data_IF_512326681965
#
_entry.id   IF_512326681965
#
_cell.length_a   1.000
_cell.length_b   1.000
_cell.length_c   1.000
_cell.angle_alpha   90.00
_cell.angle_beta   90.00
_cell.angle_gamma   90.00
#
_symmetry.space_group_name_H-M   'P 1'
#
loop_
_entity.id
_entity.type
_entity.pdbx_description
1 polymer ?
#
# COMPACT_ATOMS: atom_id res chain seq x y z
N UNK A 1 44.97 31.15 44.49
CA UNK A 1 45.94 30.51 44.39
C UNK A 1 45.78 29.65 43.00
N UNK A 2 46.31 30.34 41.93
CA UNK A 2 45.84 29.30 40.58
C UNK A 2 47.08 28.02 41.17
N UNK A 3 45.94 26.60 40.73
CA UNK A 3 47.14 25.42 40.95
C UNK A 3 48.16 25.49 39.96
N UNK A 4 49.23 25.29 40.23
CA UNK A 4 50.79 25.25 39.46
C UNK A 4 50.60 24.40 38.25
N UNK A 5 50.11 24.67 37.66
CA UNK A 5 50.11 24.12 36.06
C UNK A 5 49.02 25.24 35.40
N UNK A 6 49.52 25.80 33.82
CA UNK A 6 48.59 26.54 33.19
C UNK A 6 47.30 25.45 32.99
N UNK A 7 46.37 26.64 33.12
CA UNK A 7 44.58 26.36 33.40
C UNK A 7 44.37 26.40 32.08
N UNK A 8 43.88 25.39 31.49
CA UNK A 8 43.41 24.87 29.85
C UNK A 8 42.36 26.06 29.88
N UNK A 9 42.01 26.75 28.67
CA UNK A 9 41.65 27.62 28.01
C UNK A 9 39.67 26.89 27.91
N UNK A 10 39.25 27.21 28.66
CA UNK A 10 37.59 26.83 28.53
C UNK A 10 37.25 27.13 27.33
N UNK A 11 36.87 26.44 26.39
CA UNK A 11 36.68 26.04 24.98
C UNK A 11 34.77 25.93 25.18
N UNK A 12 34.28 27.37 24.56
CA UNK A 12 32.97 27.47 24.50
C UNK A 12 31.79 26.38 24.12
N UNK A 13 32.53 25.49 23.20
CA UNK A 13 31.59 24.00 22.87
C UNK A 13 33.02 22.97 22.93
N UNK A 14 32.15 22.19 23.01
CA UNK A 14 32.89 20.47 23.44
C UNK A 14 34.06 20.51 21.84
N UNK A 15 35.74 19.89 21.86
CA UNK A 15 36.28 19.49 21.51
C UNK A 15 35.41 18.97 19.95
N UNK A 16 35.53 19.01 18.90
CA UNK A 16 35.06 18.23 17.85
C UNK A 16 33.69 18.75 17.05
N UNK A 17 33.52 20.16 17.87
CA UNK A 17 32.25 20.89 17.36
C UNK A 17 32.46 21.96 16.24
N UNK A 18 32.01 21.54 14.84
CA UNK A 18 32.09 22.23 13.77
C UNK A 18 31.12 23.36 13.78
N UNK A 19 31.77 24.56 14.04
CA UNK A 19 31.25 25.69 13.80
C UNK A 19 31.56 26.96 12.54
N UNK A 20 30.60 26.63 11.68
CA UNK A 20 30.56 27.69 10.07
C UNK A 20 29.31 28.74 10.58
N UNK A 21 29.93 30.01 10.28
CA UNK A 21 28.96 30.85 10.48
C UNK A 21 29.22 32.48 9.53
N UNK A 22 28.00 32.75 9.15
CA UNK A 22 28.01 33.93 8.08
C UNK A 22 27.37 33.64 6.58
N UNK A 23 28.28 34.67 5.79
CA UNK A 23 27.45 34.07 3.92
C UNK A 23 28.18 32.61 3.95
N UNK A 24 29.26 32.43 4.33
CA UNK A 24 30.23 30.92 3.68
C UNK A 24 29.05 29.74 4.14
N UNK A 25 28.69 29.74 5.35
CA UNK A 25 27.39 28.76 5.49
C UNK A 25 26.54 28.66 4.56
N UNK A 26 25.57 29.92 4.30
CA UNK A 26 24.71 29.79 3.72
C UNK A 26 24.54 29.30 2.38
N UNK A 27 26.05 29.62 1.66
CA UNK A 27 26.12 29.58 0.39
C UNK A 27 26.74 27.86 0.42
N UNK A 28 27.20 26.89 1.23
CA UNK A 28 27.41 25.57 1.72
C UNK A 28 26.39 24.83 1.55
N UNK A 29 25.11 25.44 2.63
CA UNK A 29 23.76 24.79 2.45
C UNK A 29 23.21 25.10 1.18
N UNK A 30 23.28 26.16 0.02
CA UNK A 30 22.63 26.32 -1.05
C UNK A 30 22.97 24.80 -2.11
N UNK A 31 24.35 25.10 -1.61
CA UNK A 31 25.32 24.15 -2.61
C UNK A 31 25.07 22.59 -2.39
N UNK A 32 24.74 22.03 -0.94
CA UNK A 32 24.43 20.65 -0.59
C UNK A 32 23.33 20.57 -1.12
N UNK A 33 21.59 21.71 -1.30
CA UNK A 33 20.50 20.94 -1.53
C UNK A 33 20.71 21.17 -3.51
N UNK A 34 21.81 22.01 -3.98
CA UNK A 34 21.71 22.31 -5.78
C UNK A 34 22.51 20.36 -5.85
N UNK A 35 23.39 19.78 -4.97
CA UNK A 35 23.59 18.75 -5.41
C UNK A 35 22.38 17.61 -5.68
N UNK A 36 21.73 17.87 -4.29
CA UNK A 36 20.50 16.31 -4.52
C UNK A 36 19.21 17.43 -5.85
N UNK A 37 19.02 18.67 -6.04
CA UNK A 37 18.37 18.76 -6.89
C UNK A 37 19.06 18.06 -8.42
N UNK A 38 20.09 18.28 -8.48
CA UNK A 38 21.12 17.64 -9.88
C UNK A 38 20.87 16.03 -10.09
N UNK A 39 21.07 15.20 -9.34
CA UNK A 39 20.71 13.91 -8.89
C UNK A 39 18.42 13.63 -9.49
N UNK A 40 17.92 14.26 -8.80
CA UNK A 40 16.56 14.28 -9.24
C UNK A 40 16.27 14.89 -10.47
N UNK A 41 16.91 16.07 -10.84
CA UNK A 41 16.18 16.70 -12.02
C UNK A 41 16.13 15.61 -13.58
N UNK A 42 17.32 15.08 -13.34
CA UNK A 42 17.10 13.85 -14.81
C UNK A 42 15.23 13.01 -14.83
N UNK A 43 14.84 12.62 -13.53
CA UNK A 43 13.95 12.54 -13.45
C UNK A 43 12.43 12.60 -13.86
N UNK A 44 12.87 14.53 -13.95
CA UNK A 44 11.72 15.74 -14.07
C UNK A 44 10.93 15.20 -15.52
N UNK A 45 9.88 15.34 -15.97
CA UNK A 45 9.06 15.30 -16.87
C UNK A 45 8.61 13.53 -17.75
N UNK A 46 7.85 13.84 -18.78
CA UNK A 46 7.36 12.62 -19.46
C UNK A 46 8.18 11.87 -20.42
N UNK A 47 9.47 11.75 -20.52
CA UNK A 47 10.75 11.44 -20.78
C UNK A 47 12.02 11.66 -20.06
N UNK A 48 11.47 11.97 -18.81
CA UNK A 48 12.41 11.80 -17.37
C UNK A 48 13.24 10.38 -17.54
N UNK A 49 14.45 10.07 -17.03
CA UNK A 49 15.19 9.11 -17.16
C UNK A 49 14.77 7.89 -15.62
N UNK A 50 14.70 6.98 -15.45
CA UNK A 50 14.35 6.00 -14.07
C UNK A 50 16.02 5.85 -13.75
N UNK A 51 16.26 6.22 -12.38
CA UNK A 51 17.33 6.05 -11.55
C UNK A 51 16.86 4.45 -11.07
N UNK A 52 18.04 3.50 -11.20
CA UNK A 52 18.50 2.31 -10.60
C UNK A 52 19.51 2.97 -9.56
N UNK A 53 18.99 2.95 -8.82
CA UNK A 53 19.50 2.81 -6.91
C UNK A 53 19.77 1.55 -6.44
N UNK A 54 21.30 0.97 -6.04
CA UNK A 54 21.10 -0.14 -5.14
C UNK A 54 21.72 0.48 -3.76
N UNK A 55 20.89 -0.45 -2.95
CA UNK A 55 21.12 -0.18 -1.63
C UNK A 55 22.69 -0.96 -0.95
N UNK A 56 22.76 -0.96 0.38
CA UNK A 56 23.93 -1.73 0.77
C UNK A 56 23.60 -3.07 0.96
N UNK A 57 22.03 -3.56 0.78
CA UNK A 57 22.08 -5.09 0.67
C UNK A 57 22.31 -5.85 -0.35
N UNK A 58 22.47 -4.48 -1.33
CA UNK A 58 22.76 -5.50 -2.71
C UNK A 58 21.24 -4.87 -3.24
N UNK A 59 20.03 -4.57 -3.21
CA UNK A 59 18.62 -4.36 -3.14
C UNK A 59 18.68 -3.31 -4.41
N UNK A 60 18.52 -4.05 -5.24
CA UNK A 60 18.09 -2.89 -6.34
C UNK A 60 16.65 -2.59 -6.89
N UNK A 61 17.00 -1.21 -6.69
CA UNK A 61 14.95 -0.11 -7.17
C UNK A 61 15.62 0.62 -8.25
N UNK A 62 14.37 0.38 -9.18
CA UNK A 62 14.30 1.52 -9.98
C UNK A 62 13.31 2.36 -9.94
N UNK A 63 13.35 3.53 -9.87
CA UNK A 63 12.25 4.17 -9.68
C UNK A 63 12.36 5.68 -10.17
N UNK A 64 11.25 6.59 -10.75
CA UNK A 64 11.44 7.65 -11.37
C UNK A 64 10.50 8.55 -9.72
N UNK A 65 9.85 8.03 -9.04
CA UNK A 65 9.27 9.01 -7.98
C UNK A 65 10.89 9.61 -6.84
N UNK A 66 10.33 10.83 -7.45
CA UNK A 66 11.54 11.75 -6.25
C UNK A 66 11.04 11.41 -4.87
N UNK A 67 9.86 11.26 -4.12
CA UNK A 67 9.92 10.88 -2.50
C UNK A 67 10.52 9.53 -2.54
N UNK A 68 10.58 8.70 -3.52
CA UNK A 68 11.22 6.97 -2.95
C UNK A 68 12.68 7.00 -3.52
N UNK A 69 13.25 8.18 -4.20
CA UNK A 69 14.65 8.44 -4.44
C UNK A 69 15.32 9.06 -2.97
N UNK A 70 14.24 10.02 -2.68
CA UNK A 70 14.99 10.64 -1.37
C UNK A 70 14.98 9.67 -0.21
N UNK A 71 14.42 9.01 -0.45
CA UNK A 71 13.89 8.01 1.29
C UNK A 71 15.56 7.08 1.28
N UNK A 72 15.96 6.36 -0.09
CA UNK A 72 16.81 5.77 -0.74
C UNK A 72 18.15 6.38 -0.69
N UNK A 73 18.56 7.20 -0.83
CA UNK A 73 19.77 8.27 -0.25
C UNK A 73 19.71 8.62 1.25
N UNK A 74 21.23 8.06 1.30
CA UNK A 74 21.72 8.50 2.52
C UNK A 74 22.09 10.01 2.59
N UNK A 75 20.90 10.71 3.26
CA UNK A 75 21.52 12.12 3.57
C UNK A 75 21.76 12.80 4.78
N UNK A 76 23.10 13.31 5.11
CA UNK A 76 23.84 13.37 6.44
C UNK A 76 23.50 14.86 6.76
N UNK A 77 23.50 15.91 5.54
CA UNK A 77 23.41 17.50 5.42
C UNK A 77 22.19 18.13 5.77
N UNK A 78 22.30 18.51 6.99
CA UNK A 78 20.60 19.04 7.31
C UNK A 78 19.90 20.01 6.54
N UNK A 79 20.49 20.64 5.42
CA UNK A 79 20.05 21.53 4.69
C UNK A 79 19.19 20.55 3.74
N UNK A 80 19.94 19.88 3.28
CA UNK A 80 19.36 18.54 2.36
C UNK A 80 18.45 17.62 3.13
N UNK A 81 18.14 17.48 3.92
CA UNK A 81 16.96 16.47 4.73
C UNK A 81 15.96 17.33 5.06
N UNK A 82 15.77 18.63 4.95
CA UNK A 82 14.91 19.97 4.52
C UNK A 82 13.90 19.17 2.92
N UNK A 83 14.49 19.16 2.30
CA UNK A 83 14.29 18.69 0.69
C UNK A 83 13.82 16.91 0.82
N UNK A 84 14.04 16.44 2.00
CA UNK A 84 13.50 15.12 1.94
C UNK A 84 11.92 15.03 2.50
N UNK A 85 12.06 16.18 3.37
CA UNK A 85 11.24 16.22 4.48
C UNK A 85 10.16 16.65 3.47
N UNK A 86 9.94 17.71 2.57
CA UNK A 86 9.50 18.57 1.96
C UNK A 86 8.64 17.30 0.83
N UNK A 87 9.68 16.25 -0.23
CA UNK A 87 9.25 15.67 -1.03
C UNK A 87 8.10 14.68 0.06
N UNK A 88 8.67 13.85 0.85
CA UNK A 88 7.57 13.47 1.84
C UNK A 88 6.79 14.11 2.05
N UNK A 89 6.58 15.51 2.49
CA UNK A 89 4.76 16.06 2.83
C UNK A 89 3.99 16.23 1.58
N UNK A 90 4.63 16.33 0.18
CA UNK A 90 3.77 16.36 -1.50
C UNK A 90 3.32 14.99 -1.80
N UNK A 91 4.19 13.88 -1.22
CA UNK A 91 3.89 12.58 -1.51
C UNK A 91 2.84 11.94 -0.52
N UNK A 92 2.72 12.23 0.86
CA UNK A 92 1.65 12.15 1.81
C UNK A 92 0.23 12.64 1.34
N UNK A 93 0.33 14.27 1.44
CA UNK A 93 -0.79 14.74 0.61
C UNK A 93 -1.30 15.02 -0.47
N UNK A 94 -0.78 14.97 -1.64
CA UNK A 94 -1.06 14.55 -3.06
C UNK A 94 -0.27 13.66 -3.70
N UNK A 95 0.38 13.30 -3.42
CA UNK A 95 1.24 12.04 -4.17
C UNK A 95 1.45 12.18 -5.58
N UNK A 96 1.75 13.33 -6.09
CA UNK A 96 2.26 13.82 -7.55
C UNK A 96 2.66 14.99 -7.50
N UNK A 97 4.17 14.93 -7.78
CA UNK A 97 5.02 16.14 -8.47
C UNK A 97 5.71 16.31 -7.22
N UNK A 98 6.21 15.16 -6.60
CA UNK A 98 6.98 15.15 -5.71
C UNK A 98 8.75 15.79 -5.65
N UNK A 99 9.14 14.98 -7.15
CA UNK A 99 10.49 15.67 -8.40
C UNK A 99 10.39 17.03 -8.55
N UNK A 100 9.37 17.39 -8.41
CA UNK A 100 8.89 18.95 -9.37
C UNK A 100 9.35 19.76 -8.01
N UNK A 101 8.81 19.58 -6.76
CA UNK A 101 8.68 20.16 -5.05
C UNK A 101 10.23 20.24 -5.46
N UNK A 102 11.01 19.81 -5.49
CA UNK A 102 12.19 19.24 -4.74
C UNK A 102 13.62 20.64 -5.65
N UNK A 103 12.71 19.87 -7.46
CA UNK A 103 13.43 21.22 -8.34
C UNK A 103 13.30 22.39 -8.19
N UNK A 104 12.10 22.40 -8.12
CA UNK A 104 11.70 24.67 -7.59
C UNK A 104 12.03 24.42 -6.43
N UNK A 105 12.20 23.97 -5.72
CA UNK A 105 13.25 24.45 -4.54
C UNK A 105 14.44 25.08 -4.23
N UNK A 106 15.20 23.99 -5.27
CA UNK A 106 16.51 23.89 -5.65
C UNK A 106 16.68 25.23 -6.34
N UNK A 107 15.74 25.16 -7.63
CA UNK A 107 16.28 26.52 -8.50
C UNK A 107 15.93 28.07 -7.65
N UNK A 108 15.31 28.06 -6.97
CA UNK A 108 14.74 29.52 -6.04
C UNK A 108 16.02 29.26 -5.31
N UNK A 109 16.53 28.37 -4.90
CA UNK A 109 17.78 28.48 -4.28
C UNK A 109 19.18 28.86 -4.54
N UNK A 110 19.57 28.53 -6.34
CA UNK A 110 20.70 28.79 -7.31
C UNK A 110 20.30 30.16 -7.19
N UNK A 111 19.25 30.97 -8.15
CA UNK A 111 18.43 32.49 -7.97
C UNK A 111 18.84 32.98 -6.44
N UNK A 112 18.85 32.76 -5.54
CA UNK A 112 19.00 33.28 -4.68
C UNK A 112 20.57 33.87 -4.08
N UNK A 113 21.29 32.63 -4.65
CA UNK A 113 22.64 32.33 -4.07
C UNK A 113 23.41 33.77 -4.76
N UNK A 114 23.12 34.48 -5.55
CA UNK A 114 23.71 35.65 -6.36
C UNK A 114 23.20 36.91 -5.57
N UNK A 115 22.04 36.92 -5.00
CA UNK A 115 21.45 37.76 -4.09
C UNK A 115 22.45 37.74 -2.47
N UNK A 116 22.31 36.83 -2.34
CA UNK A 116 23.51 36.49 -0.67
C UNK A 116 24.81 36.42 -0.93
N UNK A 117 25.54 36.37 -2.63
CA UNK A 117 26.41 36.72 -2.18
C UNK A 117 26.72 38.43 -2.88
N UNK A 118 26.14 39.07 -3.30
CA UNK A 118 25.93 40.80 -3.14
C UNK A 118 25.77 41.41 -1.83
N UNK A 119 25.36 40.66 -1.04
CA UNK A 119 25.24 41.24 0.41
C UNK A 119 24.03 41.57 1.03
N UNK A 120 22.55 40.73 0.25
CA UNK A 120 21.16 41.42 0.54
C UNK A 120 20.69 40.33 2.14
N UNK A 121 20.47 41.15 3.01
CA UNK A 121 19.63 40.39 4.08
C UNK A 121 19.18 39.41 3.81
N UNK A 122 19.33 37.76 4.52
CA UNK A 122 18.35 36.89 4.24
C UNK A 122 16.90 37.29 4.48
N UNK A 123 16.67 37.92 5.46
CA UNK A 123 15.28 38.52 5.51
C UNK A 123 14.52 39.09 5.00
N UNK A 124 15.22 40.18 4.24
CA UNK A 124 14.51 41.04 3.02
C UNK A 124 13.88 39.84 2.49
N UNK A 125 15.17 38.68 1.71
CA UNK A 125 14.70 37.89 0.71
C UNK A 125 13.58 37.09 1.63
N UNK A 126 13.74 36.47 1.95
CA UNK A 126 12.44 35.18 2.39
C UNK A 126 11.19 36.44 2.53
N UNK A 127 11.24 37.80 2.63
CA UNK A 127 9.64 38.43 3.02
C UNK A 127 9.34 38.59 1.79
N UNK A 128 10.53 38.68 0.69
CA UNK A 128 10.36 38.67 -0.75
C UNK A 128 9.41 37.84 -1.33
N UNK A 129 10.15 36.49 -0.98
CA UNK A 129 9.77 35.03 -0.82
C UNK A 129 8.19 34.56 -0.83
N UNK A 130 7.96 35.23 0.48
CA UNK A 130 6.51 35.04 1.09
C UNK A 130 5.85 35.27 0.38
N UNK A 131 5.89 36.67 0.00
CA UNK A 131 5.11 37.68 -0.91
C UNK A 131 4.71 37.42 -2.54
N UNK A 132 5.73 36.50 -2.73
CA UNK A 132 5.92 36.29 -4.57
C UNK A 132 4.63 34.72 -4.22
N UNK A 133 5.43 34.47 -3.01
CA UNK A 133 4.59 32.68 -3.19
C UNK A 133 2.68 33.11 -3.03
N UNK A 134 2.16 33.74 -2.05
CA UNK A 134 0.84 34.15 -1.92
C UNK A 134 0.21 34.70 -2.90
N UNK A 135 1.02 35.42 -4.03
CA UNK A 135 0.51 35.99 -5.28
C UNK A 135 0.39 35.04 -5.97
N UNK A 136 1.62 34.22 -6.14
CA UNK A 136 1.43 32.74 -7.61
C UNK A 136 0.30 31.87 -6.97
N UNK A 137 -0.25 31.06 -5.64
CA UNK A 137 -1.22 31.02 -4.74
C UNK A 137 -2.38 31.58 -5.63
N UNK A 138 -2.55 32.93 -5.27
CA UNK A 138 -3.62 33.53 -5.75
C UNK A 138 -3.59 33.36 -7.13
N UNK A 139 -3.10 33.47 -7.97
CA UNK A 139 -3.32 33.60 -9.60
C UNK A 139 -3.57 32.23 -9.98
N UNK A 140 -3.25 31.07 -9.05
CA UNK A 140 -3.56 29.94 -9.87
C UNK A 140 -4.66 29.72 -9.25
N UNK A 141 -5.32 30.34 -8.37
CA UNK A 141 -6.50 30.06 -7.58
C UNK A 141 -7.85 30.52 -8.94
N UNK A 142 -7.15 31.85 -9.62
CA UNK A 142 -8.14 32.80 -10.86
C UNK A 142 -7.80 31.80 -11.70
N UNK A 143 -7.04 31.46 -12.05
CA UNK A 143 -6.87 30.39 -13.44
C UNK A 143 -7.58 29.11 -13.48
N UNK A 144 -7.81 28.88 -12.32
CA UNK A 144 -8.44 26.97 -11.76
C UNK A 144 -9.64 27.31 -12.67
N UNK A 145 -10.49 26.45 -13.51
CA UNK A 145 -11.42 25.83 -14.44
C UNK A 145 -12.08 24.97 -13.34
N UNK A 146 -13.35 25.60 -13.02
CA UNK A 146 -13.93 24.62 -11.63
C UNK A 146 -14.87 23.66 -13.11
N UNK A 147 -14.61 21.87 -13.05
CA UNK A 147 -15.44 21.18 -14.02
C UNK A 147 -16.70 20.95 -13.54
N UNK A 148 -17.17 21.25 -12.06
CA UNK A 148 -18.02 20.80 -11.56
C UNK A 148 -19.47 21.47 -12.09
N UNK A 149 -19.17 22.32 -13.11
CA UNK A 149 -20.29 23.31 -13.56
C UNK A 149 -21.12 22.86 -14.75
N UNK A 150 -19.70 22.39 -15.85
CA UNK A 150 -19.92 21.78 -17.05
C UNK A 150 -20.56 21.36 -17.39
N UNK A 151 -20.49 20.18 -16.70
CA UNK A 151 -20.50 18.51 -17.08
C UNK A 151 -21.53 17.64 -16.40
N UNK A 152 -23.08 17.85 -16.60
CA UNK A 152 -24.04 17.31 -15.74
C UNK A 152 -24.03 15.58 -16.15
N UNK A 153 -23.41 15.53 -16.86
CA UNK A 153 -23.19 13.62 -16.92
C UNK A 153 -22.27 13.11 -16.55
N UNK A 154 -22.47 11.20 -15.87
CA UNK A 154 -21.62 10.63 -14.83
C UNK A 154 -20.18 10.55 -16.05
N UNK A 155 -20.63 10.03 -17.14
CA UNK A 155 -19.77 9.51 -18.29
C UNK A 155 -18.81 10.69 -18.70
N UNK A 156 -19.37 12.09 -18.72
CA UNK A 156 -17.87 13.08 -18.94
C UNK A 156 -16.97 13.37 -17.85
N UNK A 157 -17.75 12.98 -16.57
CA UNK A 157 -17.11 12.90 -14.90
C UNK A 157 -16.00 12.14 -15.02
N UNK A 158 -16.50 10.84 -15.56
CA UNK A 158 -15.41 9.47 -16.09
C UNK A 158 -14.36 9.34 -16.83
N UNK A 159 -14.64 10.21 -18.37
CA UNK A 159 -13.88 10.47 -18.99
C UNK A 159 -12.78 11.99 -18.53
N UNK A 160 -13.11 12.86 -17.71
CA UNK A 160 -12.03 13.60 -16.94
C UNK A 160 -11.21 12.94 -15.93
N UNK A 161 -11.43 11.87 -14.87
CA UNK A 161 -10.74 11.35 -14.52
C UNK A 161 -10.03 10.78 -14.92
N UNK A 162 -10.11 9.96 -16.28
CA UNK A 162 -9.39 9.12 -16.81
C UNK A 162 -7.95 9.89 -17.82
N UNK A 163 -8.28 11.39 -17.91
CA UNK A 163 -7.49 12.04 -18.68
C UNK A 163 -6.54 12.77 -17.46
N UNK A 164 -6.93 13.16 -16.37
CA UNK A 164 -6.19 13.17 -15.31
C UNK A 164 -4.90 12.12 -14.62
N UNK A 165 -5.80 11.03 -15.24
CA UNK A 165 -5.16 9.33 -14.44
C UNK A 165 -4.00 9.57 -15.27
N UNK A 166 -4.36 9.61 -16.95
CA UNK A 166 -3.52 9.25 -17.91
C UNK A 166 -2.29 10.18 -17.81
N UNK A 167 -2.74 11.57 -17.35
CA UNK A 167 -1.42 12.34 -17.07
C UNK A 167 0.08 12.33 -16.12
N UNK A 168 -0.76 11.66 -14.76
CA UNK A 168 0.14 11.05 -13.82
C UNK A 168 0.72 9.93 -14.24
N UNK A 169 0.62 9.03 -15.37
CA UNK A 169 1.08 8.30 -15.64
C UNK A 169 2.02 8.20 -16.64
N UNK A 170 2.08 9.64 -17.31
CA UNK A 170 2.72 10.15 -18.14
C UNK A 170 4.31 9.48 -18.31
N UNK A 171 5.00 10.24 -17.06
CA UNK A 171 6.03 9.72 -16.84
C UNK A 171 6.91 8.54 -16.10
N UNK A 172 6.11 7.90 -16.60
CA UNK A 172 5.62 6.27 -15.76
C UNK A 172 6.40 5.79 -16.56
N UNK A 173 7.40 4.08 -16.20
CA UNK A 173 7.07 3.08 -16.88
C UNK A 173 5.93 2.43 -17.85
N UNK A 174 4.74 2.42 -17.53
CA UNK A 174 3.94 2.54 -17.75
C UNK A 174 3.11 2.83 -19.27
N UNK A 175 3.74 4.49 -19.40
CA UNK A 175 3.58 5.27 -20.61
C UNK A 175 3.00 4.06 -22.13
N UNK A 176 4.20 3.54 -22.17
CA UNK A 176 3.84 2.32 -23.45
C UNK A 176 2.55 1.62 -23.48
N UNK A 177 1.81 1.56 -22.34
CA UNK A 177 0.83 0.25 -21.99
C UNK A 177 -0.27 1.83 -21.31
N UNK A 178 0.00 3.41 -21.22
CA UNK A 178 -0.91 3.75 -20.90
C UNK A 178 -1.86 3.55 -21.85
N UNK A 179 -2.53 3.42 -22.96
CA UNK A 179 -3.78 3.03 -23.87
C UNK A 179 -4.53 1.76 -22.90
N UNK A 180 -3.75 0.65 -22.31
CA UNK A 180 -4.46 -0.73 -21.81
C UNK A 180 -4.93 -0.04 -20.17
N UNK A 181 -4.16 1.02 -19.58
CA UNK A 181 -4.52 1.84 -18.16
C UNK A 181 -5.19 2.56 -18.66
N UNK A 182 -5.37 3.16 -19.46
CA UNK A 182 -6.32 4.90 -19.97
C UNK A 182 -7.96 4.55 -20.76
N UNK A 183 -7.01 3.90 -21.86
CA UNK A 183 -8.42 3.68 -22.98
C UNK A 183 -9.58 2.61 -22.71
N UNK A 184 -10.33 2.70 -22.92
CA UNK A 184 -11.85 2.14 -23.53
C UNK A 184 -11.29 1.47 -24.48
N UNK A 185 -10.94 0.45 -24.79
CA UNK A 185 -11.63 -0.48 -25.98
C UNK A 185 -13.58 -0.13 -26.31
N UNK A 186 -13.81 0.02 -26.94
CA UNK A 186 -15.28 0.22 -27.31
C UNK A 186 -15.97 -1.38 -26.87
N UNK A 187 -17.36 -0.72 -26.29
CA UNK A 187 -18.36 -1.39 -26.27
C UNK A 187 -18.56 -2.13 -27.75
N UNK A 188 -18.69 -3.67 -27.44
CA UNK A 188 -18.54 -4.85 -28.31
C UNK A 188 -19.74 -5.58 -27.85
N UNK A 189 -20.92 -5.67 -28.21
CA UNK A 189 -22.12 -6.72 -27.69
C UNK A 189 -21.56 -7.96 -28.13
N UNK A 190 -21.70 -8.90 -27.36
CA UNK A 190 -22.00 -9.79 -27.23
C UNK A 190 -21.89 -11.10 -28.43
N UNK A 191 -20.56 -11.90 -28.26
CA UNK A 191 -20.98 -12.85 -29.00
C UNK A 191 -19.74 -14.17 -28.49
N UNK A 192 -20.05 -15.21 -27.49
CA UNK A 192 -19.56 -15.91 -27.28
C UNK A 192 -18.35 -16.13 -26.54
N UNK A 193 -18.81 -15.82 -25.39
CA UNK A 193 -18.20 -16.69 -24.09
C UNK A 193 -16.22 -16.73 -23.97
N UNK A 194 -15.74 -15.46 -23.89
CA UNK A 194 -14.13 -15.39 -23.63
C UNK A 194 -14.37 -13.66 -22.75
N UNK A 195 -14.10 -14.02 -21.58
CA UNK A 195 -13.75 -12.88 -20.34
C UNK A 195 -12.59 -12.29 -20.86
N UNK A 196 -12.80 -11.14 -21.60
CA UNK A 196 -11.03 -10.45 -21.61
C UNK A 196 -11.33 -8.71 -21.26
N UNK A 197 -11.29 -8.74 -19.62
CA UNK A 197 -11.36 -7.60 -19.04
C UNK A 197 -10.04 -6.69 -18.98
N UNK A 198 -10.16 -5.49 -20.09
CA UNK A 198 -8.68 -5.14 -19.82
C UNK A 198 -8.13 -3.93 -19.18
N UNK A 199 -7.08 -3.72 -18.44
CA UNK A 199 -7.11 -2.95 -17.54
C UNK A 199 -6.61 -1.30 -17.24
N UNK A 200 -7.60 -0.98 -18.21
CA UNK A 200 -7.61 0.94 -18.02
C UNK A 200 -9.08 1.38 -17.97
N UNK A 201 -9.89 0.35 -17.13
CA UNK A 201 -11.07 0.52 -16.06
C UNK A 201 -10.51 0.85 -14.50
N UNK A 202 -9.05 -0.36 -14.38
CA UNK A 202 -8.56 -0.28 -13.46
C UNK A 202 -8.43 1.33 -12.24
N UNK A 203 -8.32 1.53 -12.92
CA UNK A 203 -8.02 3.36 -11.66
C UNK A 203 -8.52 4.01 -11.28
N UNK A 204 -9.65 4.30 -12.74
CA UNK A 204 -11.17 4.76 -12.44
C UNK A 204 -12.04 4.03 -11.91
N UNK A 205 -12.50 3.04 -12.13
CA UNK A 205 -13.10 1.90 -11.42
C UNK A 205 -12.64 1.73 -9.81
N UNK A 206 -11.65 1.19 -9.47
CA UNK A 206 -11.02 1.28 -8.39
C UNK A 206 -11.30 2.77 -7.49
N UNK A 207 -11.64 3.64 -7.85
CA UNK A 207 -11.45 4.82 -7.28
C UNK A 207 -13.29 4.95 -7.48
N UNK A 208 -14.01 4.49 -8.66
CA UNK A 208 -15.34 4.73 -8.33
C UNK A 208 -15.88 3.11 -7.64
N UNK A 209 -15.70 2.45 -7.00
CA UNK A 209 -15.63 1.25 -6.36
C UNK A 209 -15.62 1.55 -4.80
N UNK A 210 -14.52 2.80 -4.71
CA UNK A 210 -14.51 3.15 -3.12
C UNK A 210 -15.32 3.99 -2.46
N UNK A 211 -15.91 4.42 -1.28
CA UNK A 211 -17.20 5.18 -1.01
C UNK A 211 -16.20 6.27 -1.28
N UNK A 212 -17.74 7.25 -1.90
CA UNK A 212 -17.17 8.62 -2.27
C UNK A 212 -16.96 9.82 -1.19
N UNK A 213 -17.87 9.10 -0.26
CA UNK A 213 -17.13 10.21 0.90
C UNK A 213 -16.10 10.00 2.07
N UNK A 214 -15.26 8.88 2.19
CA UNK A 214 -14.54 8.63 2.45
C UNK A 214 -13.66 7.56 1.58
N UNK A 215 -12.32 8.49 0.95
CA UNK A 215 -11.50 7.44 -0.38
C UNK A 215 -10.35 7.05 0.86
N UNK A 216 -10.37 6.07 1.09
CA UNK A 216 -9.25 5.54 1.62
C UNK A 216 -8.19 4.41 1.19
N UNK A 217 -6.93 4.84 0.95
CA UNK A 217 -5.76 4.53 -0.19
C UNK A 217 -5.88 3.02 -0.08
N UNK A 218 -6.00 2.80 1.60
CA UNK A 218 -5.76 1.18 2.40
C UNK A 218 -6.37 -0.05 1.55
N UNK A 219 -7.87 0.62 1.36
CA UNK A 219 -8.59 0.15 0.66
C UNK A 219 -8.66 -0.46 -0.79
N UNK A 220 -7.27 -0.17 -1.51
CA UNK A 220 -7.14 -0.50 -2.66
C UNK A 220 -6.10 -1.70 -2.60
N UNK A 221 -6.52 -2.38 -2.36
CA UNK A 221 -5.34 -4.01 -2.76
C UNK A 221 -4.29 -3.74 -3.76
N UNK A 222 -3.19 -3.24 -3.85
CA UNK A 222 -2.26 -3.90 -5.32
C UNK A 222 -1.54 -5.34 -4.83
N UNK A 223 -1.67 -5.96 -5.41
CA UNK A 223 -0.50 -7.13 -5.34
C UNK A 223 0.37 -7.44 -6.90
N UNK A 224 1.43 -7.44 -6.55
CA UNK A 224 2.60 -7.45 -7.57
C UNK A 224 2.72 -9.20 -7.97
N UNK A 225 2.71 -9.79 -8.86
CA UNK A 225 2.35 -11.16 -9.52
C UNK A 225 3.92 -11.76 -10.45
N UNK A 226 5.03 -11.89 -9.94
CA UNK A 226 6.24 -12.49 -11.27
C UNK A 226 5.39 -13.10 -12.32
N UNK A 227 5.63 -12.79 -13.74
CA UNK A 227 5.60 -13.52 -15.00
C UNK A 227 4.85 -12.96 -15.99
N UNK A 228 5.48 -13.13 -17.08
CA UNK A 228 4.22 -13.05 -18.47
C UNK A 228 3.85 -11.29 -18.48
N UNK A 229 3.06 -10.51 -19.06
CA UNK A 229 2.91 -9.40 -19.52
C UNK A 229 2.24 -8.11 -18.50
N UNK A 230 2.61 -7.40 -18.68
CA UNK A 230 1.93 -6.24 -17.74
C UNK A 230 0.24 -5.87 -18.34
N UNK A 231 0.16 -6.18 -19.38
CA UNK A 231 -1.36 -6.23 -19.93
C UNK A 231 -2.06 -7.57 -19.39
N UNK A 232 -1.66 -8.60 -18.74
CA UNK A 232 -2.60 -9.68 -18.14
C UNK A 232 -2.87 -9.35 -17.04
N UNK A 233 -2.07 -7.67 -16.29
CA UNK A 233 -2.75 -7.69 -15.13
C UNK A 233 -3.89 -7.79 -14.83
N UNK A 234 -4.77 -7.60 -13.63
CA UNK A 234 -6.25 -8.00 -13.47
C UNK A 234 -7.34 -7.02 -12.98
N UNK A 235 -7.92 -6.48 -12.99
CA UNK A 235 -9.05 -6.00 -11.95
C UNK A 235 -9.81 -6.47 -11.14
N UNK A 236 -9.91 -6.63 -10.04
CA UNK A 236 -10.75 -7.52 -9.15
C UNK A 236 -11.88 -6.56 -8.32
N UNK A 237 -13.07 -6.62 -8.74
CA UNK A 237 -14.23 -5.78 -7.83
C UNK A 237 -14.34 -6.58 -7.30
N UNK A 238 -13.64 -6.27 -5.73
CA UNK A 238 -13.39 -7.23 -4.81
C UNK A 238 -12.57 -7.21 -4.01
N UNK A 239 -11.88 -8.63 -3.11
CA UNK A 239 -11.08 -8.85 -3.08
C UNK A 239 -10.06 -10.09 -3.25
N UNK A 240 -8.46 -9.91 -4.01
CA UNK A 240 -8.07 -10.57 -3.79
C UNK A 240 -6.61 -10.94 -3.07
N UNK A 241 -6.71 -12.46 -2.52
CA UNK A 241 -5.40 -12.37 -1.65
C UNK A 241 -4.35 -13.53 -1.85
N UNK A 242 -3.02 -13.63 -2.19
CA UNK A 242 -2.29 -14.92 -2.73
C UNK A 242 -2.69 -15.64 -1.25
N UNK A 243 -2.63 -16.79 -2.29
CA UNK A 243 -2.86 -18.15 -0.91
C UNK A 243 -1.86 -18.44 -0.03
N UNK A 244 -2.13 -18.26 0.98
CA UNK A 244 -1.22 -18.92 1.99
C UNK A 244 -0.82 -19.93 2.55
N UNK A 245 0.22 -20.09 3.10
CA UNK A 245 0.62 -21.48 3.70
C UNK A 245 -0.66 -22.72 3.89
N UNK A 246 -0.64 -23.77 2.58
CA UNK A 246 -1.51 -24.99 2.81
C UNK A 246 -1.14 -25.97 3.63
N UNK A 247 -1.94 -26.49 4.18
CA UNK A 247 -1.89 -27.76 5.20
C UNK A 247 -2.74 -29.18 4.44
N UNK A 248 -2.25 -29.62 4.60
CA UNK A 248 -3.06 -31.59 4.21
C UNK A 248 -4.30 -31.65 4.07
N UNK A 249 -5.19 -31.66 3.47
CA UNK A 249 -6.66 -31.55 3.25
C UNK A 249 -7.04 -31.14 2.12
N UNK A 250 -6.20 -29.91 1.62
CA UNK A 250 -6.58 -28.79 0.86
C UNK A 250 -6.87 -28.63 -0.39
N UNK A 251 -6.38 -29.66 -1.27
CA UNK A 251 -6.73 -30.03 -2.20
C UNK A 251 -8.06 -30.86 -2.95
N UNK A 252 -8.95 -30.77 -1.66
CA UNK A 252 -9.70 -32.21 -1.34
C UNK A 252 -11.21 -30.42 -1.88
N UNK A 253 -10.46 -29.39 -1.33
CA UNK A 253 -11.74 -28.28 -1.15
C UNK A 253 -12.35 -28.03 -2.43
N UNK A 254 -13.28 -27.53 -2.35
CA UNK A 254 -14.21 -26.82 -3.80
C UNK A 254 -13.39 -25.74 -3.98
N UNK A 255 -12.78 -25.16 -4.87
CA UNK A 255 -11.68 -24.18 -5.55
C UNK A 255 -13.54 -23.28 -5.78
N UNK A 256 -14.64 -22.80 -5.82
CA UNK A 256 -15.33 -22.78 -6.68
C UNK A 256 -16.77 -22.35 -5.83
N UNK A 257 -17.19 -21.11 -5.55
CA UNK A 257 -18.29 -21.25 -4.70
C UNK A 257 -19.54 -20.05 -5.51
N UNK A 258 -20.55 -20.19 -5.41
CA UNK A 258 -21.39 -19.16 -5.86
C UNK A 258 -22.06 -18.94 -4.68
N UNK A 259 -22.44 -17.51 -4.20
CA UNK A 259 -23.08 -17.25 -2.80
C UNK A 259 -22.26 -17.96 -1.95
N UNK A 260 -21.01 -18.07 -1.97
CA UNK A 260 -20.45 -18.33 -0.13
C UNK A 260 -20.97 -17.60 0.85
N UNK A 261 -21.54 -18.08 1.96
CA UNK A 261 -21.45 -17.21 3.56
C UNK A 261 -20.00 -17.15 3.77
N UNK A 262 -19.44 -16.41 4.30
CA UNK A 262 -17.77 -15.98 4.76
C UNK A 262 -17.65 -15.76 6.21
N UNK A 263 -16.81 -15.74 6.89
CA UNK A 263 -16.41 -15.86 7.94
C UNK A 263 -15.38 -15.51 8.16
N UNK A 264 -14.90 -14.31 9.09
CA UNK A 264 -13.45 -13.63 9.18
C UNK A 264 -13.67 -13.72 10.72
N UNK A 265 -12.30 -15.02 10.95
CA UNK A 265 -11.47 -15.18 12.82
C UNK A 265 -10.78 -14.36 12.49
N UNK A 266 -10.17 -14.30 14.33
CA UNK A 266 -9.19 -13.84 14.70
C UNK A 266 -8.42 -15.14 15.80
N UNK A 267 -9.21 -16.05 15.70
CA UNK A 267 -8.79 -17.17 16.59
C UNK A 267 -7.71 -18.40 15.92
N UNK A 268 -7.08 -19.26 16.61
CA UNK A 268 -6.40 -20.19 15.85
C UNK A 268 -7.08 -21.23 15.72
N UNK A 269 -7.11 -22.06 14.84
CA UNK A 269 -7.60 -23.08 14.67
C UNK A 269 -6.40 -24.60 14.80
N UNK A 270 -5.54 -24.55 15.67
CA UNK A 270 -4.94 -25.53 15.65
C UNK A 270 -4.44 -26.38 17.08
N UNK A 271 -4.37 -27.29 17.38
CA UNK A 271 -4.75 -28.12 18.84
C UNK A 271 -2.74 -27.54 19.31
N UNK A 272 -3.11 -26.36 20.19
CA UNK A 272 -1.42 -26.01 20.81
C UNK A 272 -1.75 -26.61 21.94
N UNK A 273 -0.34 -27.01 22.35
CA UNK A 273 0.08 -27.01 23.96
C UNK A 273 -0.12 -24.83 24.44
N UNK A 274 -1.04 -25.22 25.29
CA UNK A 274 -1.23 -23.63 25.81
C UNK A 274 0.08 -22.98 26.05
N UNK A 275 0.18 -21.97 25.30
CA UNK A 275 1.44 -21.01 25.38
C UNK A 275 1.59 -20.69 26.44
N UNK A 276 0.75 -20.66 27.42
CA UNK A 276 0.71 -19.59 29.07
C UNK A 276 0.64 -20.92 30.28
N UNK A 277 1.75 -21.89 30.25
CA UNK A 277 2.16 -22.41 31.66
C UNK A 277 1.19 -22.83 32.36
N UNK A 278 0.06 -23.57 31.85
CA UNK A 278 -0.92 -24.12 32.72
C UNK A 278 -0.45 -25.39 33.19
N UNK A 279 0.41 -25.70 34.23
CA UNK A 279 1.43 -26.69 34.89
C UNK A 279 -0.09 -27.57 35.21
N UNK A 280 -0.90 -28.41 34.13
CA UNK A 280 -1.92 -29.66 34.37
C UNK A 280 -1.23 -30.69 35.28
N UNK A 281 -1.64 -30.54 36.73
CA UNK A 281 -1.25 -31.50 37.78
C UNK A 281 -2.32 -33.15 37.56
N UNK A 282 -1.91 -33.96 37.15
CA UNK A 282 -2.41 -35.40 37.23
C UNK A 282 -1.69 -36.35 38.19
N UNK A 283 -2.48 -36.93 38.90
CA UNK A 283 -2.24 -37.52 40.08
C UNK A 283 -2.85 -38.98 39.30
N UNK A 284 -3.50 -39.38 38.81
CA UNK A 284 -4.24 -40.49 38.48
C UNK A 284 -4.22 -40.66 36.61
N UNK A 285 -3.90 -41.95 36.34
CA UNK A 285 -3.80 -42.15 34.51
C UNK A 285 -5.33 -42.18 33.86
N UNK A 286 -6.06 -42.15 34.60
CA UNK A 286 -7.55 -41.79 33.87
C UNK A 286 -8.03 -40.55 33.46
N UNK A 287 -6.96 -39.52 34.58
CA UNK A 287 -7.75 -38.04 34.47
C UNK A 287 -6.65 -37.36 33.14
N UNK A 288 -5.76 -38.23 32.37
CA UNK A 288 -4.78 -38.06 31.52
C UNK A 288 -5.87 -37.82 30.26
N UNK A 289 -6.19 -39.50 30.46
CA UNK A 289 -7.12 -39.36 29.10
C UNK A 289 -8.16 -38.39 29.20
N UNK A 290 -8.94 -37.99 30.43
CA UNK A 290 -10.21 -37.16 30.30
C UNK A 290 -9.89 -35.93 29.80
N UNK A 291 -8.34 -35.27 29.90
CA UNK A 291 -7.47 -34.39 29.82
C UNK A 291 -7.11 -34.12 28.34
N UNK A 292 -6.83 -35.01 27.80
CA UNK A 292 -6.37 -35.51 25.63
C UNK A 292 -8.04 -35.63 25.25
N UNK A 293 -8.85 -36.50 26.13
CA UNK A 293 -10.57 -36.09 25.19
C UNK A 293 -11.15 -34.83 25.46
N UNK A 294 -10.81 -34.24 26.25
CA UNK A 294 -11.10 -32.68 26.16
C UNK A 294 -10.42 -31.58 25.58
N UNK A 295 -9.37 -31.50 25.30
CA UNK A 295 -8.72 -31.12 24.48
C UNK A 295 -8.97 -31.27 22.69
N UNK A 296 -9.46 -32.46 22.20
CA UNK A 296 -10.11 -32.85 21.45
C UNK A 296 -11.43 -32.47 21.51
N UNK A 297 -12.18 -32.77 22.21
CA UNK A 297 -13.67 -31.96 22.35
C UNK A 297 -13.92 -30.23 22.09
N UNK A 298 -12.59 -29.51 22.52
CA UNK A 298 -12.58 -27.77 22.87
C UNK A 298 -12.76 -27.87 21.22
N UNK A 299 -11.63 -28.52 20.33
CA UNK A 299 -11.19 -28.10 18.77
C UNK A 299 -12.69 -28.57 18.35
N UNK A 300 -13.40 -30.01 18.16
CA UNK A 300 -14.34 -30.27 17.81
C UNK A 300 -15.47 -28.95 17.63
N UNK A 301 -15.67 -28.75 19.29
CA UNK A 301 -16.96 -27.65 19.07
C UNK A 301 -16.76 -26.59 18.71
N UNK A 302 -15.44 -25.65 18.57
CA UNK A 302 -15.23 -25.07 17.90
C UNK A 302 -15.36 -24.98 15.99
N UNK A 303 -14.83 -26.11 15.72
CA UNK A 303 -15.25 -26.78 14.52
C UNK A 303 -17.01 -26.85 14.01
N UNK A 304 -17.32 -27.04 14.82
CA UNK A 304 -19.07 -27.82 15.00
C UNK A 304 -19.99 -26.17 14.96
N UNK A 305 -19.45 -25.55 16.19
CA UNK A 305 -19.76 -24.48 15.95
C UNK A 305 -20.12 -23.38 14.34
N UNK A 306 -18.83 -23.57 13.71
CA UNK A 306 -18.47 -22.91 12.25
C UNK A 306 -19.19 -23.42 11.62
N UNK A 307 -19.21 -24.66 11.67
CA UNK A 307 -20.12 -25.55 10.62
C UNK A 307 -21.64 -25.46 11.07
N UNK A 308 -22.55 -25.24 11.57
CA UNK A 308 -23.49 -24.61 12.79
C UNK A 308 -24.22 -23.34 11.77
N UNK A 309 -23.26 -22.29 11.36
CA UNK A 309 -23.64 -20.83 11.11
C UNK A 309 -23.79 -21.27 9.55
N UNK A 310 -23.47 -22.71 9.10
CA UNK A 310 -23.45 -22.77 7.53
C UNK A 310 -22.57 -21.74 6.51
N UNK A 311 -21.39 -21.48 7.49
CA UNK A 311 -20.38 -20.44 6.65
C UNK A 311 -19.67 -21.93 5.48
N UNK A 312 -19.28 -21.26 3.98
CA UNK A 312 -18.39 -21.85 3.19
C UNK A 312 -17.29 -21.48 2.91
N UNK A 313 -16.56 -20.74 3.52
CA UNK A 313 -15.33 -20.21 3.46
C UNK A 313 -15.24 -19.18 4.89
N UNK A 314 -14.26 -19.88 5.51
CA UNK A 314 -13.65 -19.41 6.71
C UNK A 314 -12.10 -19.12 6.72
N UNK A 315 -11.65 -17.60 6.95
CA UNK A 315 -10.81 -17.37 7.15
C UNK A 315 -10.56 -17.02 8.24
N UNK A 316 -8.84 -16.96 8.50
CA UNK A 316 -8.41 -16.84 9.63
C UNK A 316 -7.15 -15.64 9.52
N UNK A 317 -7.07 -14.78 10.89
CA UNK A 317 -5.40 -14.38 10.68
C UNK A 317 -4.25 -15.03 11.47
N UNK A 318 -4.53 -15.53 12.14
CA UNK A 318 -4.34 -17.02 12.85
C UNK A 318 -4.03 -18.53 11.77
N UNK A 319 -3.31 -19.24 11.82
CA UNK A 319 -3.21 -20.43 11.51
C UNK A 319 -4.27 -21.09 11.61
N UNK A 320 -4.42 -22.44 10.65
CA UNK A 320 -5.85 -23.36 10.79
C UNK A 320 -4.69 -24.72 10.95
N UNK A 321 -4.53 -25.62 11.72
CA UNK A 321 -4.05 -26.76 11.67
C UNK A 321 -4.79 -28.10 11.02
N UNK A 322 -3.79 -29.04 10.36
CA UNK A 322 -4.09 -30.04 9.30
C UNK A 322 -5.45 -30.95 9.91
N UNK A 323 -5.71 -30.86 11.38
CA UNK A 323 -7.25 -31.69 11.63
C UNK A 323 -8.23 -30.88 11.23
N UNK A 324 -8.05 -29.05 11.27
CA UNK A 324 -9.52 -28.02 10.92
C UNK A 324 -9.81 -28.20 10.02
N UNK A 325 -8.02 -28.44 9.04
CA UNK A 325 -8.46 -28.51 7.18
C UNK A 325 -9.06 -29.55 7.00
N UNK A 326 -8.79 -30.86 7.69
CA UNK A 326 -9.78 -32.17 6.97
C UNK A 326 -11.00 -32.39 7.54
N UNK A 327 -11.26 -31.95 8.59
CA UNK A 327 -13.16 -31.56 8.83
C UNK A 327 -13.53 -30.60 8.22
N UNK A 328 -12.75 -29.58 7.63
CA UNK A 328 -13.43 -28.72 6.84
C UNK A 328 -13.53 -29.24 5.25
N UNK A 329 -12.34 -30.24 4.93
CA UNK A 329 -12.62 -30.55 3.76
C UNK A 329 -13.93 -31.82 3.07
N UNK A 330 -14.00 -32.57 4.63
CA UNK A 330 -14.78 -33.36 4.45
C UNK A 330 -16.19 -33.22 4.42
N UNK A 331 -16.71 -31.44 4.40
CA UNK A 331 -18.02 -31.13 4.62
C UNK A 331 -17.80 -29.70 3.53
N UNK A 332 -16.94 -29.73 2.50
CA UNK A 332 -17.02 -28.79 1.57
C UNK A 332 -16.88 -27.42 1.94
N UNK A 333 -15.86 -27.08 2.83
CA UNK A 333 -15.74 -26.20 3.61
C UNK A 333 -14.36 -25.47 3.17
N UNK A 334 -14.43 -24.62 2.60
CA UNK A 334 -12.95 -23.81 1.99
C UNK A 334 -12.42 -23.09 3.53
N UNK A 335 -11.03 -23.63 4.01
CA UNK A 335 -10.10 -22.74 4.82
C UNK A 335 -9.07 -22.06 4.32
N UNK A 336 -8.95 -20.82 4.86
CA UNK A 336 -7.81 -20.21 4.22
C UNK A 336 -6.61 -19.48 6.44
N UNK A 337 -6.05 -19.77 6.80
CA UNK A 337 -5.03 -19.25 7.58
C UNK A 337 -3.95 -18.54 7.38
N UNK A 338 -3.16 -17.30 8.46
CA UNK A 338 -2.29 -16.43 8.67
C UNK A 338 -2.38 -15.64 7.36
N UNK A 339 -3.88 -15.01 7.42
CA UNK A 339 -4.21 -14.37 6.17
C UNK A 339 -4.04 -12.57 6.70
N UNK A 340 -3.04 -11.97 6.02
CA UNK A 340 -2.81 -10.84 6.47
C UNK A 340 -3.74 -9.87 7.34
N UNK A 341 -3.44 -8.75 8.15
CA UNK A 341 -4.33 -8.33 8.45
C UNK A 341 -5.15 -7.40 7.54
N UNK A 342 -4.10 -6.29 6.90
CA UNK A 342 -4.74 -5.07 5.82
C UNK A 342 -5.75 -6.40 4.77
N UNK A 343 -5.69 -7.41 4.87
CA UNK A 343 -6.56 -8.31 3.25
C UNK A 343 -7.72 -8.80 4.29
N UNK A 344 -7.52 -8.87 5.38
CA UNK A 344 -8.77 -9.45 6.69
C UNK A 344 -9.66 -8.20 6.50
N UNK A 345 -8.94 -6.77 6.83
CA UNK A 345 -9.85 -5.67 7.00
C UNK A 345 -10.53 -5.35 5.27
N UNK A 346 -9.87 -5.59 4.64
CA UNK A 346 -10.62 -5.59 3.13
C UNK A 346 -11.49 -6.48 3.10
N UNK A 347 -11.32 -7.89 3.28
CA UNK A 347 -12.44 -8.77 2.98
C UNK A 347 -13.69 -8.62 4.10
N UNK A 348 -13.43 -7.76 5.03
CA UNK A 348 -14.64 -7.12 5.77
C UNK A 348 -15.37 -6.39 5.21
N UNK A 349 -14.57 -4.83 4.49
CA UNK A 349 -15.66 -4.00 3.65
C UNK A 349 -16.35 -4.47 2.40
N UNK A 350 -15.24 -5.69 2.06
CA UNK A 350 -15.95 -6.10 0.69
C UNK A 350 -17.02 -7.04 1.02
N UNK A 351 -17.13 -7.46 2.09
CA UNK A 351 -18.34 -8.68 1.93
C UNK A 351 -19.18 -8.67 3.38
N UNK A 352 -19.09 -7.41 3.52
CA UNK A 352 -19.70 -6.86 4.65
C UNK A 352 -19.77 -7.70 6.04
N UNK A 353 -18.37 -8.79 5.91
CA UNK A 353 -18.43 -9.84 7.24
C UNK A 353 -17.77 -9.00 8.47
N UNK A 354 -18.14 -9.65 9.91
CA UNK A 354 -16.76 -8.71 10.83
C UNK A 354 -16.25 -10.14 11.64
N UNK A 355 -14.87 -9.37 11.74
CA UNK A 355 -13.84 -9.98 12.03
C UNK A 355 -14.28 -10.86 13.49
N UNK A 356 -13.89 -12.00 13.97
CA UNK A 356 -14.72 -12.17 15.24
C UNK A 356 -13.18 -13.44 15.90
N UNK A 357 -13.33 -12.36 17.12
CA UNK A 357 -12.44 -13.06 18.41
C UNK A 357 -13.09 -14.68 18.93
N UNK A 358 -13.90 -15.04 18.32
CA UNK A 358 -14.78 -16.03 19.50
C UNK A 358 -15.54 -17.28 18.51
N UNK A 359 -15.79 -18.56 18.50
CA UNK A 359 -16.54 -19.08 18.16
C UNK A 359 -17.54 -19.58 17.93
N UNK A 360 -18.05 -19.27 19.53
CA UNK A 360 -19.60 -19.52 19.84
C UNK A 360 -20.33 -18.69 19.74
N UNK A 361 -20.35 -17.51 20.10
CA UNK A 361 -21.74 -16.21 19.79
C UNK A 361 -21.37 -15.69 18.02
N UNK A 362 -21.23 -16.42 16.90
CA UNK A 362 -21.15 -16.37 15.77
C UNK A 362 -22.65 -16.13 15.16
N UNK A 363 -23.33 -15.12 14.86
CA UNK A 363 -24.69 -14.98 14.41
C UNK A 363 -24.70 -14.17 13.01
N UNK A 364 -25.93 -14.72 12.26
CA UNK A 364 -25.67 -14.29 10.67
C UNK A 364 -25.42 -12.94 10.13
N UNK A 365 -25.33 -12.00 11.07
CA UNK A 365 -24.95 -10.43 11.13
C UNK A 365 -23.76 -10.52 11.04
N UNK A 366 -22.45 -11.18 11.25
CA UNK A 366 -21.47 -11.41 11.31
C UNK A 366 -20.55 -12.19 10.04
N UNK A 367 -21.51 -13.09 9.50
CA UNK A 367 -21.15 -13.03 8.02
C UNK A 367 -21.13 -12.64 6.75
N UNK A 368 -19.95 -12.36 5.50
CA UNK A 368 -20.33 -12.07 4.84
C UNK A 368 -21.12 -12.93 3.35
N UNK A 369 -21.19 -11.94 2.50
CA UNK A 369 -21.60 -12.96 1.36
C UNK A 369 -21.16 -12.12 0.35
N UNK A 370 -20.34 -12.90 -0.88
CA UNK A 370 -20.04 -12.58 -2.07
C UNK A 370 -20.60 -13.24 -3.17
N UNK A 371 -20.70 -12.19 -4.51
CA UNK A 371 -21.36 -13.03 -5.82
C UNK A 371 -20.41 -14.54 -5.72
N UNK A 372 -19.42 -14.55 -6.15
CA UNK A 372 -18.34 -15.37 -6.04
C UNK A 372 -17.32 -15.69 -5.52
N UNK A 373 -16.96 -17.06 -4.82
CA UNK A 373 -15.17 -17.15 -4.72
C UNK A 373 -14.83 -18.38 -5.76
N UNK A 374 -13.85 -18.11 -5.89
CA UNK A 374 -12.86 -18.61 -6.77
C UNK A 374 -10.99 -18.75 -6.54
N UNK A 375 -10.50 -20.21 -6.37
CA UNK A 375 -9.35 -19.60 -6.29
C UNK A 375 -8.46 -19.92 -7.77
N UNK A 376 -7.95 -18.93 -8.27
CA UNK A 376 -7.36 -19.24 -9.73
C UNK A 376 -5.89 -18.95 -10.01
N UNK A 377 -5.52 -19.80 -10.38
CA UNK A 377 -3.87 -19.81 -10.49
C UNK A 377 -3.19 -18.40 -11.62
N UNK A 378 -2.79 -17.98 -11.31
CA UNK A 378 -2.38 -16.23 -11.83
C UNK A 378 -0.19 -16.43 -11.63
N UNK A 379 -0.16 -16.51 -12.56
CA UNK A 379 1.47 -16.98 -13.15
C UNK A 379 1.49 -18.57 -12.43
N UNK A 380 3.25 -18.29 -11.23
CA UNK A 380 3.19 -19.57 -10.25
C UNK A 380 2.08 -19.47 -9.40
N UNK A 381 1.38 -18.95 -8.93
CA UNK A 381 1.00 -18.67 -7.69
C UNK A 381 -0.71 -18.98 -7.72
N UNK A 382 -1.23 -18.91 -6.99
CA UNK A 382 -2.46 -19.18 -6.03
C UNK A 382 -3.27 -17.69 -5.64
N UNK A 383 -3.99 -17.62 -6.45
CA UNK A 383 -4.56 -16.47 -5.31
C UNK A 383 -6.56 -16.63 -5.24
N UNK A 384 -6.59 -16.57 -4.46
CA UNK A 384 -7.76 -16.67 -3.49
C UNK A 384 -8.97 -15.30 -3.94
N UNK A 385 -9.81 -15.52 -5.14
CA UNK A 385 -10.49 -14.43 -5.54
C UNK A 385 -12.08 -14.02 -5.06
N UNK A 386 -12.63 -13.07 -4.47
CA UNK A 386 -13.61 -12.36 -3.96
C UNK A 386 -14.36 -11.70 -5.10
N UNK A 387 -15.35 -12.08 -5.98
CA UNK A 387 -16.27 -11.20 -7.10
C UNK A 387 -17.57 -10.93 -6.40
N UNK A 388 -17.86 -9.84 -7.00
CA UNK A 388 -19.52 -9.61 -7.23
C UNK A 388 -20.23 -9.30 -5.51
N UNK A 389 -19.17 -8.41 -5.03
CA UNK A 389 -19.93 -8.34 -3.67
C UNK A 389 -20.38 -7.00 -3.80
N UNK A 390 -21.97 -7.37 -3.13
CA UNK A 390 -22.77 -5.87 -3.46
C UNK A 390 -22.50 -4.77 -2.59
N UNK A 391 -22.03 -5.10 -1.09
CA UNK A 391 -20.99 -4.04 -0.61
C UNK A 391 -20.01 -3.57 -0.78
N UNK A 392 -19.16 -3.98 -2.07
CA UNK A 392 -17.66 -3.76 -2.02
C UNK A 392 -17.16 -2.32 -1.99
N UNK A 393 -16.83 -1.90 -0.99
CA UNK A 393 -16.16 -0.37 -0.95
C UNK A 393 -14.90 -0.90 -0.84
N UNK A 394 -14.27 -1.75 -1.54
CA UNK A 394 -12.65 -2.35 -1.77
C UNK A 394 -12.44 -2.98 -3.06
N UNK A 395 -11.64 -2.47 -3.98
CA UNK A 395 -11.10 -2.92 -5.11
C UNK A 395 -9.73 -3.80 -4.87
N UNK A 396 -9.15 -4.91 -5.75
CA UNK A 396 -8.09 -5.51 -5.60
C UNK A 396 -7.27 -5.42 -6.65
N UNK A 397 -6.29 -4.93 -7.42
CA UNK A 397 -5.08 -4.40 -8.75
C UNK A 397 -4.48 -5.92 -8.87
N UNK A 398 -4.40 -6.55 -9.14
CA UNK A 398 -3.22 -7.91 -9.74
C UNK A 398 -2.41 -7.76 -10.69
N UNK A 399 -1.18 -6.83 -10.37
CA UNK A 399 -0.42 -6.46 -11.44
C UNK A 399 0.77 -6.99 -11.87
N UNK A 400 1.15 -7.52 -13.51
CA UNK A 400 1.57 -8.68 -13.43
C UNK A 400 2.91 -7.98 -14.10
N UNK A 401 3.82 -9.08 -14.08
CA UNK A 401 5.41 -7.68 -14.63
C UNK A 401 6.38 -9.02 -14.32
N UNK A 402 7.65 -8.73 -15.84
CA UNK A 402 8.30 -9.86 -16.06
C UNK A 402 9.25 -10.06 -14.86
N UNK A 403 9.74 -8.67 -14.29
CA UNK A 403 10.58 -8.69 -13.04
C UNK A 403 9.64 -7.66 -11.99
N UNK A 404 10.53 -8.41 -10.69
CA UNK A 404 9.82 -8.63 -9.28
C UNK A 404 10.91 -6.88 -8.38
N UNK A 405 10.92 -6.14 -9.97
CA UNK A 405 11.55 -4.79 -9.07
C UNK A 405 10.84 -4.14 -8.24
N UNK A 406 11.15 -3.56 -7.16
CA UNK A 406 10.56 -2.43 -6.74
C UNK A 406 10.67 -1.22 -7.31
N UNK A 407 9.63 -0.61 -7.33
CA UNK A 407 9.09 0.38 -8.26
C UNK A 407 8.78 1.48 -6.94
#
# INVERSE_FOLDING_TARGET
MAFAGQTPTIIVLKEGTDTSQGKGQIISNINACLAIQSTVKGTLGPYGGDLLMVDANGRQTITNDGATVMKLLDIVHPAARILTDIARSQDAEVGDGTTSVVVLAGEILKELRDAVEQGVSSQIIIKGLRRASALAVNRVKEIAVDLRSTHGNIETKVETLRRLAGTAMNSKLIKRNSDFFTKRHGFLVMAEGRWADSCSEVVVDAVLSLDQDDLNEKLIGVKKVTGGALQESLFINGVAFKKTFSYAGFEQQPKFFKNPKIVCLNVELELKSEKDNAEVRVEQVSEYQAIVDAEWQIIFNKMEALYKTGAKVVLSKLPIGDLATQYFADRDIFCAGRVASDDMERVCQATGASTQSTCTDIQDRHLGTCGAFEERQIGSERFNIFSDCPAAKTCTLVLRGVSMTPS
#
